data_IF_378856745674
#
_entry.id   IF_378856745674
#
_cell.length_a   1.000
_cell.length_b   1.000
_cell.length_c   1.000
_cell.angle_alpha   90.00
_cell.angle_beta   90.00
_cell.angle_gamma   90.00
#
_symmetry.space_group_name_H-M   'P 1'
#
loop_
_entity.id
_entity.type
_entity.pdbx_description
1 polymer ?
#
# COMPACT_ATOMS: atom_id res chain seq x y z
N UNK A 1 -36.70 15.55 30.39
CA UNK A 1 -35.34 14.91 29.82
C UNK A 1 -34.61 16.18 29.20
N UNK A 2 -32.97 16.56 29.90
CA UNK A 2 -32.64 17.47 29.96
C UNK A 2 -31.63 16.99 28.75
N UNK A 3 -32.04 18.07 27.56
CA UNK A 3 -30.88 18.14 26.25
C UNK A 3 -29.38 18.35 26.74
N UNK A 4 -28.95 18.50 27.74
CA UNK A 4 -27.36 18.75 28.07
C UNK A 4 -26.32 17.89 28.19
N UNK A 5 -27.10 16.65 28.36
CA UNK A 5 -26.51 14.95 28.32
C UNK A 5 -26.73 14.59 27.30
N UNK A 6 -27.17 15.07 26.09
CA UNK A 6 -26.89 14.43 24.81
C UNK A 6 -25.43 14.91 24.04
N UNK A 7 -24.87 15.67 24.87
CA UNK A 7 -23.74 16.78 24.37
C UNK A 7 -22.29 15.81 24.98
N UNK A 8 -22.36 15.22 26.36
CA UNK A 8 -21.23 14.84 27.05
C UNK A 8 -21.08 13.50 26.82
N UNK A 9 -20.57 13.35 25.05
CA UNK A 9 -19.58 12.60 24.56
C UNK A 9 -18.53 12.90 24.60
N UNK A 10 -17.87 13.27 25.97
CA UNK A 10 -16.76 13.23 25.66
C UNK A 10 -16.10 11.89 24.87
N UNK A 11 -16.03 11.87 23.45
CA UNK A 11 -15.35 10.90 23.03
C UNK A 11 -13.96 11.33 23.22
N UNK A 12 -13.03 10.41 24.00
CA UNK A 12 -11.79 11.03 23.49
C UNK A 12 -11.25 9.79 22.00
N UNK A 13 -11.75 10.10 20.71
CA UNK A 13 -11.16 9.51 19.59
C UNK A 13 -9.89 10.41 19.74
N UNK A 14 -8.91 9.31 19.88
CA UNK A 14 -7.71 9.53 18.84
C UNK A 14 -6.69 9.47 19.23
N UNK A 15 -6.03 8.29 19.80
CA UNK A 15 -4.68 7.53 19.95
C UNK A 15 -4.30 6.91 19.17
N UNK A 16 -5.05 7.24 17.42
CA UNK A 16 -4.89 6.40 16.15
C UNK A 16 -3.88 6.55 15.64
N UNK A 17 -2.97 5.61 15.46
CA UNK A 17 -1.55 5.42 14.61
C UNK A 17 -1.87 5.05 13.46
N UNK A 18 -2.01 6.28 12.49
CA UNK A 18 -2.02 5.73 11.43
C UNK A 18 -1.05 5.49 10.21
N UNK A 19 -1.28 4.00 10.16
CA UNK A 19 -0.12 3.40 9.42
C UNK A 19 0.76 3.97 8.32
N UNK A 20 1.69 3.70 7.72
CA UNK A 20 2.41 4.80 6.59
C UNK A 20 2.04 3.16 5.45
N UNK A 21 1.79 2.06 5.79
CA UNK A 21 1.30 1.30 4.30
C UNK A 21 -0.18 0.64 4.93
N UNK A 22 -0.76 -0.09 3.84
CA UNK A 22 -2.06 -0.85 4.01
C UNK A 22 -2.22 -1.74 2.67
N UNK A 23 -2.45 -3.06 3.11
CA UNK A 23 -3.01 -3.52 2.02
C UNK A 23 -4.10 -2.64 1.62
N UNK A 24 -4.56 -2.83 -0.05
CA UNK A 24 -5.78 -2.35 -0.44
C UNK A 24 -6.35 -3.44 -1.81
N UNK A 25 -7.80 -3.36 -2.25
CA UNK A 25 -8.02 -3.88 -3.23
C UNK A 25 -8.39 -3.13 -4.11
N UNK A 26 -8.31 -3.17 -5.53
CA UNK A 26 -8.70 -2.12 -6.45
C UNK A 26 -10.74 -1.82 -6.20
N UNK A 27 -10.63 -0.43 -6.49
CA UNK A 27 -12.14 0.10 -5.69
C UNK A 27 -13.00 0.24 -6.50
N UNK A 28 -12.20 -0.07 -8.61
CA UNK A 28 -12.84 0.14 -9.52
C UNK A 28 -13.46 -0.97 -9.95
N UNK A 29 -12.64 -2.28 -10.69
CA UNK A 29 -12.82 -3.59 -11.18
C UNK A 29 -12.88 -4.94 -9.97
N UNK A 30 -13.79 -5.30 -9.42
CA UNK A 30 -13.52 -6.42 -8.07
C UNK A 30 -13.18 -7.75 -9.19
N UNK A 31 -12.41 -7.84 -9.94
CA UNK A 31 -12.60 -8.91 -10.33
C UNK A 31 -11.15 -9.50 -11.07
N UNK A 32 -10.02 -8.22 -11.05
CA UNK A 32 -8.45 -8.66 -11.58
C UNK A 32 -7.86 -9.12 -9.56
N UNK A 33 -7.89 -10.39 -9.41
CA UNK A 33 -6.49 -10.56 -8.27
C UNK A 33 -5.44 -9.98 -8.45
N UNK A 34 -5.25 -8.55 -8.10
CA UNK A 34 -4.41 -7.37 -8.01
C UNK A 34 -4.23 -7.09 -6.79
N UNK A 35 -3.12 -6.80 -6.13
CA UNK A 35 -3.14 -6.44 -5.11
C UNK A 35 -1.94 -5.04 -4.87
N UNK A 36 -2.85 -4.20 -4.14
CA UNK A 36 -2.37 -2.77 -4.03
C UNK A 36 -2.01 -2.73 -2.31
N UNK A 37 -0.98 -1.96 -2.43
CA UNK A 37 -0.19 -1.35 -1.58
C UNK A 37 -0.92 0.12 -1.19
N UNK A 38 -1.62 1.04 -0.07
CA UNK A 38 -2.28 1.98 -0.07
C UNK A 38 -0.96 2.70 1.04
N UNK A 39 -0.75 3.63 1.06
CA UNK A 39 -0.17 5.33 1.66
C UNK A 39 -0.81 6.16 2.16
N UNK A 40 -1.85 6.15 3.67
CA UNK A 40 -2.24 6.94 4.08
C UNK A 40 -1.53 8.38 3.86
N UNK A 41 -0.27 8.03 4.00
CA UNK A 41 0.91 9.40 4.57
C UNK A 41 1.00 10.13 3.45
N UNK A 42 1.24 9.76 2.82
CA UNK A 42 1.08 10.32 1.04
C UNK A 42 -0.17 10.44 0.26
N UNK A 43 -1.17 10.14 1.08
CA UNK A 43 -2.27 9.57 -0.19
C UNK A 43 -1.60 9.05 -1.78
N UNK A 44 -0.94 8.12 -1.65
CA UNK A 44 -0.65 7.19 -3.07
C UNK A 44 -0.69 5.86 -2.94
N UNK A 45 -0.65 5.36 -4.05
CA UNK A 45 -1.32 3.75 -4.26
C UNK A 45 0.16 2.83 -4.96
N UNK A 46 0.13 1.71 -4.68
CA UNK A 46 1.47 0.86 -5.75
C UNK A 46 0.44 0.19 -6.09
N UNK A 47 0.56 -0.64 -7.29
CA UNK A 47 -0.19 -2.06 -7.92
C UNK A 47 1.09 -2.76 -7.69
N UNK A 48 0.60 -4.29 -7.42
CA UNK A 48 1.58 -5.19 -6.37
C UNK A 48 1.78 -6.51 -7.97
N UNK A 49 2.78 -6.71 -8.65
CA UNK A 49 2.33 -7.56 -9.62
C UNK A 49 3.73 -8.21 -9.70
N UNK A 50 2.71 -9.90 -9.74
CA UNK A 50 3.96 -11.49 -9.12
C UNK A 50 4.41 -11.63 -10.57
N UNK A 51 5.21 -11.20 -11.23
CA UNK A 51 5.71 -11.36 -12.99
C UNK A 51 5.90 -12.81 -13.25
N UNK A 52 5.95 -13.74 -12.55
CA UNK A 52 5.75 -15.18 -12.94
C UNK A 52 4.25 -16.02 -13.50
N UNK A 53 2.97 -14.70 -12.54
CA UNK A 53 1.62 -15.33 -13.14
C UNK A 53 1.45 -14.86 -14.67
N UNK A 54 0.60 -15.80 -15.19
CA UNK A 54 0.40 -15.69 -17.00
C UNK A 54 -0.42 -14.22 -17.01
N UNK A 55 -0.51 -13.11 -16.23
CA UNK A 55 -1.51 -12.30 -15.90
C UNK A 55 -0.60 -10.90 -16.91
N UNK A 56 0.37 -10.64 -16.46
CA UNK A 56 1.09 -9.55 -16.51
C UNK A 56 1.62 -8.78 -17.93
N UNK A 57 0.60 -8.88 -18.78
CA UNK A 57 1.02 -7.79 -19.98
C UNK A 57 0.71 -6.47 -19.18
N UNK A 58 1.42 -5.81 -18.70
CA UNK A 58 1.30 -4.36 -18.26
C UNK A 58 1.58 -3.74 -19.56
N UNK A 59 0.20 -2.76 -19.80
CA UNK A 59 -0.02 -1.77 -20.89
C UNK A 59 0.69 -0.68 -20.45
N UNK A 60 1.09 -0.24 -21.91
CA UNK A 60 1.83 0.97 -21.91
C UNK A 60 1.74 2.10 -21.11
N UNK A 61 0.94 2.09 -20.82
CA UNK A 61 0.67 3.54 -19.46
C UNK A 61 1.18 3.00 -18.04
N UNK A 62 1.34 1.38 -17.94
CA UNK A 62 2.06 1.17 -16.28
C UNK A 62 3.06 1.04 -16.57
N UNK A 63 4.03 0.92 -17.92
CA UNK A 63 4.68 0.43 -17.87
C UNK A 63 5.86 1.98 -17.83
N UNK A 64 5.43 3.39 -17.75
CA UNK A 64 6.13 4.74 -18.05
C UNK A 64 5.55 5.40 -16.76
N UNK A 65 4.91 4.07 -15.81
CA UNK A 65 4.64 4.92 -14.57
C UNK A 65 6.37 4.41 -13.68
N UNK A 66 6.31 5.15 -12.83
CA UNK A 66 7.20 4.52 -11.60
C UNK A 66 7.46 3.47 -10.96
N UNK A 67 8.42 2.83 -11.19
CA UNK A 67 8.27 1.23 -10.97
C UNK A 67 9.57 0.56 -10.37
N UNK A 68 9.52 -0.37 -9.92
CA UNK A 68 10.94 -1.45 -9.76
C UNK A 68 10.62 -3.04 -9.21
N UNK A 69 11.38 -3.45 -9.82
CA UNK A 69 11.03 -5.13 -9.46
C UNK A 69 12.03 -5.67 -8.68
N UNK A 70 11.51 -6.56 -7.76
CA UNK A 70 12.42 -7.04 -6.78
C UNK A 70 12.12 -8.39 -6.84
N UNK A 71 12.77 -9.37 -6.23
CA UNK A 71 13.29 -10.42 -5.92
C UNK A 71 13.10 -10.68 -4.64
N UNK A 72 11.91 -11.44 -4.50
CA UNK A 72 11.27 -11.98 -3.26
C UNK A 72 12.24 -13.63 -2.76
N UNK A 73 12.23 -14.60 -3.47
CA UNK A 73 12.58 -15.56 -3.82
C UNK A 73 13.78 -15.89 -4.67
N UNK A 74 14.05 -17.51 -5.21
CA UNK A 74 14.44 -17.60 -6.45
C UNK A 74 13.34 -17.79 -7.39
N UNK A 75 12.17 -17.84 -7.06
CA UNK A 75 10.65 -18.07 -7.92
C UNK A 75 9.66 -17.08 -7.69
N UNK A 76 9.67 -16.16 -6.72
CA UNK A 76 9.21 -14.52 -7.06
C UNK A 76 9.58 -13.54 -6.89
N UNK A 77 9.36 -13.04 -8.23
CA UNK A 77 9.61 -11.53 -8.57
C UNK A 77 7.93 -10.51 -7.89
N UNK A 78 8.32 -9.99 -7.72
CA UNK A 78 7.47 -8.79 -7.40
C UNK A 78 7.55 -7.31 -8.26
N UNK A 79 6.80 -6.86 -9.09
CA UNK A 79 6.73 -5.44 -9.62
C UNK A 79 6.01 -4.35 -8.84
N UNK A 80 6.66 -3.28 -8.32
CA UNK A 80 5.93 -2.32 -7.81
C UNK A 80 5.92 -1.05 -8.74
N UNK A 81 4.17 -0.84 -8.88
CA UNK A 81 4.10 0.06 -9.78
C UNK A 81 3.47 1.29 -9.11
N UNK A 82 3.95 2.29 -8.96
CA UNK A 82 3.02 3.65 -7.96
C UNK A 82 2.09 4.04 -9.72
N UNK A 83 0.97 3.81 -9.15
CA UNK A 83 -0.05 3.90 -10.11
C UNK A 83 -0.88 5.43 -9.77
N UNK A 84 -1.21 6.20 -8.64
CA UNK A 84 -0.99 7.10 -7.66
C UNK A 84 -0.26 7.78 -7.22
N UNK A 85 1.17 8.89 -7.57
CA UNK A 85 1.93 9.49 -6.81
C UNK A 85 1.85 10.48 -6.32
N UNK A 86 1.49 10.84 -5.45
CA UNK A 86 1.62 12.10 -4.47
C UNK A 86 2.81 13.09 -3.54
N UNK A 87 3.62 11.45 -3.68
CA UNK A 87 4.73 11.52 -3.07
C UNK A 87 5.98 12.76 -2.64
N UNK A 88 5.68 13.52 -3.70
CA UNK A 88 6.26 15.21 -4.29
C UNK A 88 5.72 16.23 -3.80
N UNK A 89 4.01 16.08 -4.48
CA UNK A 89 2.98 17.33 -4.37
C UNK A 89 3.04 17.21 -3.10
N UNK A 90 3.01 16.03 -1.69
CA UNK A 90 2.81 16.41 -0.90
C UNK A 90 3.79 15.63 0.32
N UNK A 91 4.60 17.13 0.63
CA UNK A 91 5.45 16.96 1.80
C UNK A 91 4.32 16.86 2.91
N UNK A 92 4.11 15.60 3.16
CA UNK A 92 2.60 15.08 3.70
C UNK A 92 2.00 15.57 5.20
N UNK A 93 1.18 15.57 5.06
CA UNK A 93 0.20 16.39 6.09
C UNK A 93 0.14 15.54 7.07
N UNK A 94 0.92 14.81 7.22
CA UNK A 94 1.65 13.57 8.22
C UNK A 94 3.00 13.05 8.11
N UNK A 95 3.58 13.29 7.08
CA UNK A 95 4.32 12.40 6.94
C UNK A 95 6.07 13.60 6.11
N UNK A 96 7.51 13.07 6.14
CA UNK A 96 8.78 13.72 5.51
C UNK A 96 8.40 13.53 3.93
N UNK A 97 9.26 14.40 3.30
CA UNK A 97 9.19 14.72 2.08
C UNK A 97 10.13 13.62 1.76
N UNK A 98 10.14 12.84 0.84
CA UNK A 98 10.80 11.65 0.40
C UNK A 98 10.65 11.54 -1.41
N UNK A 99 11.86 10.60 -1.70
CA UNK A 99 11.56 10.64 -3.21
C UNK A 99 10.48 9.44 -3.54
N UNK A 100 10.38 9.10 -4.71
CA UNK A 100 9.81 8.13 -4.86
C UNK A 100 10.52 6.96 -5.18
N UNK A 101 11.56 6.92 -5.46
CA UNK A 101 12.37 5.50 -5.15
C UNK A 101 11.98 5.29 -3.76
N UNK A 102 12.60 6.29 -3.01
CA UNK A 102 12.10 5.89 -1.64
C UNK A 102 11.17 4.98 -1.19
N UNK A 103 9.89 6.07 -1.14
CA UNK A 103 9.12 5.43 -1.67
C UNK A 103 8.42 4.14 -1.75
N UNK A 104 9.05 3.92 -3.06
CA UNK A 104 9.01 2.14 -3.53
C UNK A 104 9.77 1.66 -2.73
N UNK A 105 10.91 1.78 -2.13
CA UNK A 105 11.62 1.22 -1.36
C UNK A 105 10.89 0.61 0.29
N UNK A 106 10.47 1.99 0.61
CA UNK A 106 9.75 2.01 1.86
C UNK A 106 8.82 0.42 1.63
N UNK A 107 8.10 0.71 0.66
CA UNK A 107 6.74 -0.13 0.41
C UNK A 107 7.02 -1.22 0.29
N UNK A 108 8.19 -2.10 -0.25
CA UNK A 108 8.71 -2.92 -0.48
C UNK A 108 9.27 -3.71 0.37
N UNK A 109 9.32 -3.14 1.43
CA UNK A 109 10.25 -3.56 2.46
C UNK A 109 9.01 -4.19 3.66
N UNK A 110 7.95 -3.22 3.56
CA UNK A 110 6.65 -3.21 4.06
C UNK A 110 6.06 -4.24 3.97
N UNK A 111 5.81 -4.26 2.50
CA UNK A 111 5.32 -6.01 1.71
C UNK A 111 5.94 -7.47 1.79
N UNK A 112 7.24 -6.86 1.81
CA UNK A 112 7.95 -8.36 2.35
C UNK A 112 7.91 -8.93 3.70
N UNK A 113 7.75 -8.10 4.47
CA UNK A 113 7.36 -8.45 5.81
C UNK A 113 5.67 -8.93 5.97
N UNK A 114 4.87 -8.64 5.32
CA UNK A 114 3.85 -8.97 5.15
C UNK A 114 3.57 -10.55 4.42
N UNK A 115 4.65 -10.69 3.13
CA UNK A 115 5.14 -11.58 2.88
C UNK A 115 5.50 -13.44 3.52
N UNK A 116 6.77 -12.29 4.68
CA UNK A 116 7.25 -13.14 5.45
C UNK A 116 5.88 -13.62 6.61
N UNK A 117 5.54 -13.21 6.76
CA UNK A 117 4.18 -13.33 8.08
C UNK A 117 3.11 -14.19 7.77
N UNK A 118 2.42 -14.27 6.35
CA UNK A 118 1.64 -14.69 5.30
C UNK A 118 2.36 -16.49 5.33
N UNK A 119 3.47 -16.48 4.42
CA UNK A 119 4.39 -17.70 5.12
C UNK A 119 4.49 -18.72 6.50
N UNK A 120 4.69 -17.80 6.94
CA UNK A 120 4.92 -18.14 8.66
C UNK A 120 3.24 -18.65 9.47
N UNK A 121 2.33 -17.84 8.63
CA UNK A 121 0.93 -18.24 9.02
C UNK A 121 0.34 -19.62 8.12
N UNK A 122 0.98 -19.53 6.73
CA UNK A 122 0.38 -20.70 6.01
C UNK A 122 1.30 -21.98 6.91
N UNK A 123 1.88 -21.91 7.31
CA UNK A 123 3.20 -23.13 7.62
C UNK A 123 3.15 -23.35 9.28
N UNK A 124 1.82 -22.71 10.00
CA UNK A 124 1.79 -23.00 10.91
C UNK A 124 -0.13 -23.05 11.72
N UNK A 125 -0.19 -24.12 10.37
CA UNK A 125 -1.36 -25.06 10.89
C UNK A 125 -1.59 -26.36 9.87
#
# INVERSE_FOLDING_TARGET
MNVDDIFNQKYEVADMVIPKFLLACNPIVPNIDLTYIYSPHYMSLIMVIEENSEIVRLNDTYRAMPQRLYVYDMLEQFRLVVVQNNVISIGGIYGPVISVEQFIEEAWQWYKNYLDWELKQMQGL
#
